data_IF_661496650044
#
_entry.id   IF_661496650044
#
_cell.length_a   1.000
_cell.length_b   1.000
_cell.length_c   1.000
_cell.angle_alpha   90.00
_cell.angle_beta   90.00
_cell.angle_gamma   90.00
#
_symmetry.space_group_name_H-M   'P 1'
#
loop_
_entity.id
_entity.type
_entity.pdbx_description
1 polymer ?
#
# COMPACT_ATOMS: atom_id res chain seq x y z
N UNK A 1 -5.31 -1.23 -14.63
CA UNK A 1 -4.09 -1.67 -13.44
C UNK A 1 -3.16 -0.88 -13.25
N UNK A 2 -2.95 -0.77 -11.75
CA UNK A 2 -1.95 0.25 -10.83
C UNK A 2 -1.07 -0.55 -11.34
N UNK A 3 -0.15 0.42 -11.67
CA UNK A 3 1.49 -0.10 -11.92
C UNK A 3 1.65 -0.66 -10.73
N UNK A 4 3.06 -1.94 -10.47
CA UNK A 4 4.10 -2.42 -9.32
C UNK A 4 4.86 -0.67 -8.68
N UNK A 5 5.01 0.30 -10.15
CA UNK A 5 5.83 1.36 -9.58
C UNK A 5 5.35 2.40 -9.71
N UNK A 6 4.00 2.34 -9.27
CA UNK A 6 3.54 3.89 -8.75
C UNK A 6 3.61 4.41 -7.64
N UNK A 7 4.18 5.53 -7.20
CA UNK A 7 4.36 6.53 -5.92
C UNK A 7 3.32 6.69 -5.30
N UNK A 8 2.64 5.56 -4.93
CA UNK A 8 1.22 6.09 -3.73
C UNK A 8 1.70 7.19 -2.32
N UNK A 9 0.82 7.92 -2.52
CA UNK A 9 1.06 9.32 -1.25
C UNK A 9 0.94 7.89 -0.04
N UNK A 10 1.08 8.80 1.04
CA UNK A 10 1.42 8.30 1.88
C UNK A 10 0.00 7.57 2.87
N UNK A 11 -1.00 8.41 2.64
CA UNK A 11 -2.13 7.76 3.10
C UNK A 11 -2.43 6.92 2.49
N UNK A 12 -2.46 7.03 0.56
CA UNK A 12 -2.73 5.36 -0.20
C UNK A 12 -2.05 4.51 0.41
N UNK A 13 -0.95 4.50 0.23
CA UNK A 13 0.10 3.35 1.02
C UNK A 13 -0.58 2.33 2.09
N UNK A 14 -1.17 3.85 3.21
CA UNK A 14 -1.71 3.18 4.50
C UNK A 14 -2.91 2.54 4.06
N UNK A 15 -3.60 2.65 3.41
CA UNK A 15 -4.91 1.95 2.93
C UNK A 15 -3.94 0.75 2.10
N UNK A 16 -2.82 0.28 1.53
CA UNK A 16 -2.57 -0.29 0.16
C UNK A 16 -2.04 -1.71 1.67
N UNK A 17 -1.23 -1.20 2.22
CA UNK A 17 -0.74 -2.17 3.97
C UNK A 17 -1.34 -2.13 4.82
N UNK A 18 -2.41 -2.20 5.03
CA UNK A 18 -3.80 -1.94 6.39
C UNK A 18 -2.91 -1.65 7.34
N UNK A 19 -2.09 0.12 7.74
CA UNK A 19 -1.48 0.03 8.29
C UNK A 19 -2.15 1.57 8.69
N UNK A 20 -1.83 2.39 9.82
CA UNK A 20 -2.16 3.35 9.71
C UNK A 20 -1.48 4.65 9.16
N UNK A 21 -1.69 5.79 8.84
CA UNK A 21 -0.60 7.09 8.31
C UNK A 21 0.34 7.04 9.28
N UNK A 22 0.14 7.08 10.91
CA UNK A 22 1.10 7.32 11.78
C UNK A 22 2.14 5.80 11.37
N UNK A 23 1.47 5.12 10.97
CA UNK A 23 2.79 3.58 10.93
C UNK A 23 3.54 3.99 9.60
N UNK A 24 2.92 4.62 8.46
CA UNK A 24 3.52 4.83 7.18
C UNK A 24 4.68 5.74 7.73
N UNK A 25 4.57 6.64 8.31
CA UNK A 25 5.10 8.17 8.41
C UNK A 25 6.13 7.19 9.39
N UNK A 26 6.45 6.38 10.03
CA UNK A 26 7.30 6.01 11.16
C UNK A 26 8.17 5.00 9.96
N UNK A 27 7.28 4.78 9.06
CA UNK A 27 8.54 3.48 8.12
C UNK A 27 9.22 4.36 7.34
N UNK A 28 8.45 5.62 7.12
CA UNK A 28 9.92 6.43 6.45
C UNK A 28 10.66 7.13 7.20
N UNK A 29 10.31 7.70 8.60
CA UNK A 29 11.18 8.29 8.83
C UNK A 29 12.48 7.51 9.84
N UNK A 30 11.74 6.22 10.07
CA UNK A 30 12.89 5.39 11.07
C UNK A 30 13.56 4.23 9.58
N UNK A 31 13.63 4.60 8.33
CA UNK A 31 13.94 4.06 7.22
C UNK A 31 13.85 2.66 7.63
N UNK A 32 12.60 2.13 7.55
CA UNK A 32 12.16 0.31 7.70
C UNK A 32 12.17 -0.15 6.43
N UNK A 33 11.93 0.66 5.31
CA UNK A 33 11.93 0.13 3.93
C UNK A 33 13.21 0.43 3.66
N UNK A 34 14.00 0.13 2.15
CA UNK A 34 14.85 0.57 1.79
C UNK A 34 14.47 2.08 0.86
N UNK A 35 15.45 3.06 0.81
CA UNK A 35 15.64 3.90 0.64
C UNK A 35 15.10 4.25 -0.98
N UNK A 36 15.01 3.27 -2.30
CA UNK A 36 14.97 2.89 -3.00
C UNK A 36 13.18 3.06 -3.43
N UNK A 37 12.54 2.41 -2.31
CA UNK A 37 11.21 2.49 -2.40
C UNK A 37 10.31 3.43 -1.87
N UNK A 38 11.14 4.57 -1.33
CA UNK A 38 10.54 5.93 -0.72
C UNK A 38 10.99 7.32 -1.63
N UNK A 39 10.13 8.20 -2.16
CA UNK A 39 10.34 9.47 -2.67
C UNK A 39 9.51 10.84 -1.37
N UNK A 40 10.70 11.37 -1.11
CA UNK A 40 10.03 12.99 -0.50
C UNK A 40 9.96 13.86 -1.48
N UNK A 41 9.94 13.98 -2.65
CA UNK A 41 9.75 15.00 -3.87
C UNK A 41 8.55 15.06 -3.59
N UNK A 42 8.08 16.16 -3.73
CA UNK A 42 6.70 16.73 -3.82
C UNK A 42 5.56 15.88 -2.63
N UNK A 43 6.37 15.45 -1.26
CA UNK A 43 5.69 14.96 -0.14
C UNK A 43 6.14 13.83 -0.28
N UNK A 44 5.42 12.76 0.64
CA UNK A 44 5.53 11.38 1.15
C UNK A 44 5.01 10.23 0.12
N UNK A 45 5.99 9.78 -0.63
CA UNK A 45 5.28 8.85 -1.44
C UNK A 45 6.24 7.05 -1.06
N UNK A 46 5.21 6.42 -1.33
CA UNK A 46 5.97 4.75 -1.11
C UNK A 46 5.55 3.96 -2.17
N UNK A 47 6.48 3.47 -2.55
CA UNK A 47 6.33 2.52 -4.33
C UNK A 47 5.03 1.69 -3.70
N UNK A 48 4.37 1.11 -4.86
CA UNK A 48 2.95 0.37 -4.48
C UNK A 48 3.36 -1.07 -4.00
N UNK A 49 4.42 -1.60 -4.76
CA UNK A 49 5.43 -2.98 -4.85
C UNK A 49 5.87 -3.12 -2.87
N UNK A 50 5.89 -2.08 -2.52
CA UNK A 50 6.56 -1.77 -1.05
C UNK A 50 5.50 -1.59 0.03
N UNK A 51 4.60 -1.46 -0.47
CA UNK A 51 3.34 -1.77 0.88
C UNK A 51 3.52 -3.20 1.45
N UNK A 52 3.84 -4.21 0.21
CA UNK A 52 3.55 -5.73 0.98
C UNK A 52 4.73 -5.59 1.52
N UNK A 53 6.18 -5.41 1.78
CA UNK A 53 7.21 -5.05 3.12
C UNK A 53 6.49 -4.37 4.56
N UNK A 54 5.63 -3.15 4.28
CA UNK A 54 5.25 -3.36 4.86
C UNK A 54 4.02 -3.73 5.52
N UNK A 55 3.22 -4.28 5.09
CA UNK A 55 2.10 -5.00 5.62
C UNK A 55 3.11 -6.30 6.44
N UNK A 56 3.41 -6.85 5.71
CA UNK A 56 4.84 -7.92 6.39
C UNK A 56 5.13 -7.55 8.09
N UNK A 57 5.76 -6.65 7.75
CA UNK A 57 6.42 -5.94 9.02
C UNK A 57 5.48 -5.45 10.41
N UNK A 58 4.58 -5.07 9.94
CA UNK A 58 3.28 -4.85 10.86
C UNK A 58 3.13 -6.33 11.34
N UNK A 59 2.12 -7.20 10.65
CA UNK A 59 1.31 -8.04 10.80
C UNK A 59 2.39 -9.22 11.17
N UNK A 60 3.60 -9.18 11.14
CA UNK A 60 4.61 -10.29 11.38
C UNK A 60 5.03 -9.79 13.19
N UNK A 61 4.82 -8.65 13.71
CA UNK A 61 5.22 -8.14 14.92
C UNK A 61 4.98 -9.09 16.25
N UNK A 62 3.99 -10.06 16.07
CA UNK A 62 3.72 -10.76 17.00
C UNK A 62 4.55 -12.00 16.97
N UNK A 63 5.26 -12.58 16.10
CA UNK A 63 5.69 -13.77 15.17
C UNK A 63 7.05 -13.68 15.34
N UNK A 64 7.10 -12.41 14.73
CA UNK A 64 9.13 -12.14 14.54
C UNK A 64 9.62 -11.24 15.45
N UNK A 65 10.81 -11.14 15.39
CA UNK A 65 11.62 -9.87 15.90
C UNK A 65 11.74 -8.96 15.11
N UNK A 66 11.92 -7.49 15.44
CA UNK A 66 12.16 -6.55 14.03
C UNK A 66 13.75 -6.83 13.61
N UNK A 67 14.38 -7.56 13.70
CA UNK A 67 15.05 -7.55 13.61
C UNK A 67 15.19 -8.59 12.29
N UNK A 68 14.64 -9.76 12.23
CA UNK A 68 14.17 -10.49 11.68
C UNK A 68 13.72 -9.87 10.88
N UNK A 69 12.47 -9.28 10.74
CA UNK A 69 11.56 -8.49 9.65
C UNK A 69 12.37 -7.13 8.93
N UNK A 70 13.30 -7.06 9.50
CA UNK A 70 14.43 -5.90 8.76
C UNK A 70 14.97 -6.86 7.79
N UNK A 71 15.52 -7.68 8.46
CA UNK A 71 16.03 -8.72 7.70
C UNK A 71 15.57 -8.99 6.60
N UNK A 72 14.25 -10.05 6.67
CA UNK A 72 13.28 -10.69 5.37
C UNK A 72 13.24 -9.37 4.12
N UNK A 73 13.00 -7.93 4.98
CA UNK A 73 12.56 -6.74 4.07
C UNK A 73 14.20 -6.48 3.15
N UNK A 74 15.22 -6.63 3.89
CA UNK A 74 16.50 -6.39 3.29
C UNK A 74 17.09 -7.39 2.24
N UNK A 75 16.22 -8.41 2.65
CA UNK A 75 16.80 -9.80 1.62
C UNK A 75 16.22 -9.63 0.07
N UNK A 76 14.67 -9.42 0.23
CA UNK A 76 13.52 -9.14 -0.40
C UNK A 76 13.58 -8.05 -1.65
N UNK A 77 14.43 -6.79 -0.79
CA UNK A 77 14.01 -5.66 -1.76
C UNK A 77 14.69 -5.84 -2.68
N UNK A 78 16.26 -6.18 -3.46
CA UNK A 78 16.36 -6.69 -4.64
C UNK A 78 15.61 -7.16 -4.98
N UNK A 79 14.81 -8.19 -4.96
CA UNK A 79 13.80 -8.93 -6.33
C UNK A 79 12.15 -8.02 -6.27
N UNK A 80 12.40 -7.04 -5.31
CA UNK A 80 11.25 -6.24 -5.68
C UNK A 80 11.79 -4.85 -6.63
N UNK A 81 12.85 -4.56 -6.12
CA UNK A 81 13.88 -4.20 -7.12
C UNK A 81 14.29 -4.29 -8.83
N UNK A 82 13.94 -5.29 -8.98
CA UNK A 82 14.42 -6.18 -9.91
C UNK A 82 12.79 -6.48 -10.83
N UNK A 83 12.24 -6.73 -10.31
CA UNK A 83 11.22 -7.33 -10.95
C UNK A 83 9.83 -6.04 -10.91
N UNK A 84 10.14 -4.72 -9.99
CA UNK A 84 9.16 -3.72 -10.34
C UNK A 84 9.05 -3.19 -11.29
N UNK A 85 9.23 -3.32 -12.29
CA UNK A 85 8.91 -2.99 -13.90
C UNK A 85 8.15 -3.60 -14.57
N UNK A 86 7.86 -4.57 -14.19
CA UNK A 86 6.90 -6.03 -14.52
C UNK A 86 5.56 -6.12 -13.91
N UNK A 87 4.63 -6.51 -14.75
CA UNK A 87 2.89 -6.22 -13.94
C UNK A 87 2.94 -7.33 -12.80
N UNK A 88 2.07 -6.86 -11.97
CA UNK A 88 1.75 -7.70 -10.73
C UNK A 88 1.41 -8.72 -10.73
N UNK A 89 0.57 -9.93 -11.87
CA UNK A 89 0.52 -11.41 -12.38
C UNK A 89 2.19 -11.77 -13.01
N UNK A 90 3.35 -11.15 -12.45
CA UNK A 90 4.81 -11.28 -12.80
C UNK A 90 5.46 -11.56 -11.70
N UNK A 91 5.03 -10.27 -10.79
CA UNK A 91 5.52 -10.61 -8.90
C UNK A 91 5.05 -11.65 -8.38
N UNK A 92 3.43 -12.26 -8.83
CA UNK A 92 3.12 -13.03 -7.98
C UNK A 92 3.46 -14.31 -8.36
N UNK A 93 4.31 -14.17 -9.30
CA UNK A 93 5.11 -15.84 -9.66
C UNK A 93 6.32 -15.92 -9.41
N UNK A 94 6.59 -14.90 -8.38
CA UNK A 94 7.87 -14.67 -7.96
C UNK A 94 8.46 -15.63 -6.71
N UNK A 95 9.44 -16.17 -6.70
CA UNK A 95 9.85 -16.77 -5.41
C UNK A 95 10.21 -15.44 -4.03
N UNK A 96 8.99 -15.38 -3.01
CA UNK A 96 9.18 -14.45 -2.38
C UNK A 96 9.84 -14.91 -1.15
N UNK A 97 10.13 -16.58 -0.95
CA UNK A 97 10.83 -17.69 0.16
C UNK A 97 12.29 -16.07 0.43
N UNK A 98 12.42 -16.21 1.74
CA UNK A 98 13.25 -15.76 2.31
C UNK A 98 13.85 -16.98 3.53
N UNK A 99 15.11 -17.35 3.47
CA UNK A 99 15.77 -18.16 4.13
C UNK A 99 16.82 -17.81 5.19
N UNK A 100 16.37 -17.93 6.47
CA UNK A 100 18.25 -17.86 7.55
C UNK A 100 18.21 -18.57 8.30
N UNK A 101 19.15 -19.52 8.00
CA UNK A 101 18.89 -20.92 9.07
C UNK A 101 18.17 -21.61 9.02
N UNK A 102 17.85 -22.13 10.01
CA UNK A 102 16.12 -22.62 10.35
C UNK A 102 15.00 -21.88 10.26
N UNK A 103 15.19 -20.38 10.20
CA UNK A 103 13.87 -19.54 9.62
C UNK A 103 13.69 -19.03 8.25
N UNK A 104 12.48 -19.63 8.13
CA UNK A 104 11.74 -19.63 6.21
C UNK A 104 10.29 -18.81 6.41
N UNK A 105 10.74 -17.67 5.76
CA UNK A 105 9.84 -16.64 6.03
C UNK A 105 9.48 -16.34 4.42
N UNK A 106 7.92 -17.14 4.04
CA UNK A 106 7.02 -16.08 2.80
C UNK A 106 6.45 -15.22 2.85
N UNK A 107 6.94 -14.57 1.93
CA UNK A 107 6.40 -12.95 1.77
C UNK A 107 5.08 -13.10 0.67
N UNK A 108 5.03 -13.89 -0.56
CA UNK A 108 4.11 -14.00 -1.51
C UNK A 108 2.81 -13.96 -0.61
N UNK A 109 1.88 -13.95 0.40
CA UNK A 109 1.06 -13.72 1.38
C UNK A 109 0.55 -12.21 0.86
N UNK A 110 1.64 -11.61 1.25
CA UNK A 110 1.82 -10.08 1.98
C UNK A 110 1.67 -9.41 -0.08
N UNK A 111 2.00 -9.80 -0.91
CA UNK A 111 2.55 -9.41 -2.07
C UNK A 111 1.51 -9.53 -2.52
N UNK A 112 0.69 -10.50 -2.86
CA UNK A 112 -1.18 -11.10 -2.77
C UNK A 112 -1.94 -10.05 -2.17
N UNK A 113 -1.99 -9.91 -1.14
CA UNK A 113 -2.87 -8.83 -0.79
C UNK A 113 -2.77 -7.89 -0.56
N UNK A 114 -1.38 -6.85 -1.01
CA UNK A 114 -1.08 -5.84 -1.45
C UNK A 114 -2.09 -5.85 -2.68
N UNK A 115 -1.59 -6.63 -3.84
CA UNK A 115 -1.87 -6.67 -5.41
C UNK A 115 -3.72 -6.63 -5.57
N UNK A 116 -4.38 -7.28 -4.34
CA UNK A 116 -5.72 -6.92 -4.42
C UNK A 116 -6.34 -6.02 -3.53
N UNK A 117 -5.78 -5.02 -2.95
CA UNK A 117 -6.12 -4.15 -1.73
C UNK A 117 -5.66 -2.62 -2.98
N UNK A 118 -4.46 -2.96 -3.68
CA UNK A 118 -4.47 -2.16 -5.18
C UNK A 118 -5.31 -2.28 -6.04
N UNK A 119 -5.90 -3.22 -6.43
CA UNK A 119 -7.10 -2.94 -7.13
C UNK A 119 -8.25 -2.26 -6.98
N UNK A 120 -8.33 -2.61 -5.22
CA UNK A 120 -9.61 -1.98 -4.72
C UNK A 120 -9.10 -1.17 -4.39
N UNK A 121 -8.15 -0.06 -4.08
CA UNK A 121 -7.75 1.67 -4.46
C UNK A 121 -8.17 2.35 -5.87
N UNK A 122 -7.77 1.44 -6.75
CA UNK A 122 -8.26 1.83 -8.38
C UNK A 122 -9.22 1.76 -8.37
N UNK A 123 -10.39 0.72 -8.25
CA UNK A 123 -11.99 1.07 -8.20
C UNK A 123 -12.33 2.22 -7.28
N UNK A 124 -11.93 2.45 -6.08
CA UNK A 124 -12.63 3.62 -5.47
C UNK A 124 -11.71 5.08 -6.37
N UNK A 125 -10.43 5.19 -6.71
CA UNK A 125 -10.55 6.20 -7.69
C UNK A 125 -11.18 6.22 -8.84
N UNK A 126 -11.63 5.39 -9.42
CA UNK A 126 -12.21 5.35 -10.73
C UNK A 126 -13.91 5.50 -10.17
N UNK A 127 -14.83 5.50 -9.13
CA UNK A 127 -15.59 6.09 -8.96
C UNK A 127 -15.64 7.73 -8.10
N UNK A 128 -14.70 7.87 -7.98
CA UNK A 128 -14.81 9.26 -7.69
C UNK A 128 -14.59 10.48 -9.19
N UNK A 129 -15.40 11.82 -8.90
CA UNK A 129 -15.02 12.27 -9.92
C UNK A 129 -14.73 13.72 -9.64
N UNK A 130 -13.90 14.69 -9.50
CA UNK A 130 -13.95 16.26 -9.63
C UNK A 130 -14.13 16.61 -10.78
N UNK A 131 -14.78 17.90 -10.57
CA UNK A 131 -15.70 18.81 -11.97
C UNK A 131 -16.09 20.18 -11.31
N UNK A 132 -15.13 21.47 -11.96
CA UNK A 132 -15.89 22.87 -11.33
C UNK A 132 -17.00 22.88 -11.07
N UNK A 133 -17.96 22.26 -12.39
CA UNK A 133 -19.38 22.43 -12.74
C UNK A 133 -20.18 21.38 -11.95
N UNK A 134 -19.42 20.70 -11.36
CA UNK A 134 -20.71 19.93 -9.82
C UNK A 134 -19.68 20.27 -8.53
N UNK A 135 -20.47 21.04 -7.68
CA UNK A 135 -19.82 21.02 -6.39
C UNK A 135 -18.66 22.25 -6.48
N UNK A 136 -18.75 23.12 -7.57
CA UNK A 136 -17.74 23.68 -7.29
C UNK A 136 -16.14 23.01 -6.95
N UNK A 137 -16.20 21.95 -7.79
CA UNK A 137 -14.71 21.05 -7.53
C UNK A 137 -14.91 19.97 -6.06
N UNK A 138 -16.11 20.03 -5.51
CA UNK A 138 -15.46 18.93 -4.39
C UNK A 138 -15.75 17.85 -4.95
N UNK A 139 -14.98 16.75 -4.65
CA UNK A 139 -14.71 15.19 -5.17
C UNK A 139 -15.95 14.65 -4.33
N UNK A 140 -16.79 14.09 -5.55
CA UNK A 140 -18.31 13.58 -5.55
C UNK A 140 -18.08 12.17 -6.32
N UNK A 141 -19.13 11.33 -5.30
CA UNK A 141 -18.97 9.51 -6.25
C UNK A 141 -19.98 9.97 -7.73
N UNK A 142 -18.94 9.77 -8.63
CA UNK A 142 -19.75 10.07 -10.17
C UNK A 142 -20.49 9.57 -10.48
N UNK A 143 -21.38 10.26 -11.35
CA UNK A 143 -22.75 10.05 -11.59
C UNK A 143 -24.06 10.75 -10.16
N UNK A 144 -23.18 11.37 -9.29
CA UNK A 144 -23.72 12.12 -8.40
C UNK A 144 -23.23 13.02 -7.53
N UNK A 145 -24.13 13.79 -7.31
CA UNK A 145 -23.71 14.90 -6.07
C UNK A 145 -23.43 14.80 -5.20
N UNK A 146 -22.95 13.33 -4.07
CA UNK A 146 -22.83 13.09 -3.15
C UNK A 146 -21.40 13.11 -2.73
N UNK A 147 -21.09 14.08 -2.19
CA UNK A 147 -19.38 14.41 -1.51
C UNK A 147 -19.18 12.90 -1.42
N UNK A 148 -17.69 12.81 -1.40
CA UNK A 148 -17.27 11.41 -0.91
C UNK A 148 -16.53 11.96 0.80
N UNK A 149 -16.33 13.17 0.96
CA UNK A 149 -16.12 12.98 2.43
C UNK A 149 -17.71 12.91 3.24
N UNK A 150 -18.70 13.44 2.83
CA UNK A 150 -20.09 12.87 3.60
C UNK A 150 -20.35 11.31 3.75
N UNK A 151 -19.50 10.69 3.28
CA UNK A 151 -19.78 9.58 2.74
C UNK A 151 -18.73 8.60 3.66
N UNK A 152 -17.91 9.18 4.26
CA UNK A 152 -16.38 8.72 4.54
C UNK A 152 -17.30 9.60 5.92
N UNK A 153 -17.91 10.41 6.52
CA UNK A 153 -18.49 11.20 7.64
C UNK A 153 -19.46 10.04 8.15
N UNK A 154 -20.25 9.36 7.05
CA UNK A 154 -21.30 8.87 7.68
C UNK A 154 -20.78 7.22 8.26
N UNK A 155 -19.67 6.61 7.04
CA UNK A 155 -19.31 5.48 7.61
C UNK A 155 -18.75 5.53 9.06
N UNK A 156 -18.17 6.33 9.11
CA UNK A 156 -17.15 7.02 10.55
C UNK A 156 -17.97 7.05 11.82
N UNK A 157 -19.36 7.66 11.11
CA UNK A 157 -20.55 7.09 12.58
C UNK A 157 -21.41 6.09 12.04
N UNK A 158 -21.20 5.07 11.73
CA UNK A 158 -21.18 3.96 11.85
C UNK A 158 -22.82 3.82 10.94
N UNK A 159 -24.09 4.61 10.34
CA UNK A 159 -24.50 3.98 9.53
C UNK A 159 -24.67 3.37 8.88
N UNK A 160 -25.78 2.63 8.87
CA UNK A 160 -26.35 1.56 8.07
C UNK A 160 -25.80 0.94 6.42
N UNK A 161 -25.04 0.36 6.35
CA UNK A 161 -24.74 0.49 4.48
C UNK A 161 -25.72 -0.73 4.30
N UNK A 162 -27.12 -0.09 3.72
CA UNK A 162 -27.97 -1.71 3.20
C UNK A 162 -28.05 -1.51 1.99
#
# INVERSE_FOLDING_TARGET
MTAVTEMLKATEAAVVSRVSLRDINRVIDERILPDAFVSLDNGRHVLAGACSFIAFYFESAKRLTSEERLFAIKTAGPRLTRSRALAWAALLREDWTVRDEFLTIDLLPFVKGTSERLDDLGAAREIVCTSDDILGGTPVIRGTRVPVYDVAAAVAAEYPIE
#
